data_IF_887662821831
#
_entry.id   IF_887662821831
#
_cell.length_a   1.000
_cell.length_b   1.000
_cell.length_c   1.000
_cell.angle_alpha   90.00
_cell.angle_beta   90.00
_cell.angle_gamma   90.00
#
_symmetry.space_group_name_H-M   'P 1'
#
loop_
_entity.id
_entity.type
_entity.pdbx_description
1 polymer ?
#
# COMPACT_ATOMS: atom_id res chain seq x y z
N UNK A 1 79.92 57.70 38.31
CA UNK A 1 78.91 56.23 38.50
C UNK A 1 77.84 55.87 38.02
N UNK A 2 77.75 55.97 36.53
CA UNK A 2 76.21 56.00 35.76
C UNK A 2 75.70 55.10 35.21
N UNK A 3 74.15 54.70 35.60
CA UNK A 3 73.76 53.40 35.20
C UNK A 3 72.59 54.38 33.63
N UNK A 4 72.45 53.77 32.71
CA UNK A 4 72.07 54.44 31.76
C UNK A 4 70.83 53.06 31.52
N UNK A 5 69.67 53.71 31.43
CA UNK A 5 68.20 52.94 31.30
C UNK A 5 67.57 53.26 29.55
N UNK A 6 67.98 51.86 29.27
CA UNK A 6 67.18 51.65 27.66
C UNK A 6 65.62 51.89 28.25
N UNK A 7 64.93 52.20 27.17
CA UNK A 7 63.56 52.21 27.25
C UNK A 7 63.25 51.49 26.11
N UNK A 8 62.47 50.33 26.46
CA UNK A 8 62.06 49.32 25.36
C UNK A 8 60.52 49.97 24.89
N UNK A 9 60.45 50.01 23.41
CA UNK A 9 58.51 50.63 22.98
C UNK A 9 58.24 49.21 22.50
N UNK A 10 56.66 48.81 23.48
CA UNK A 10 56.30 48.02 22.70
C UNK A 10 55.34 48.18 21.69
N UNK A 11 55.39 47.36 20.48
CA UNK A 11 54.07 47.32 19.67
C UNK A 11 53.08 47.02 20.35
N UNK A 12 52.01 47.46 20.41
CA UNK A 12 50.57 46.56 20.28
C UNK A 12 49.98 46.28 19.09
N UNK A 13 49.88 44.93 18.72
CA UNK A 13 49.41 44.74 16.97
C UNK A 13 48.01 44.16 17.58
N UNK A 14 46.85 45.15 17.53
CA UNK A 14 45.58 44.91 17.38
C UNK A 14 44.84 43.97 16.34
N UNK A 15 44.60 42.73 17.11
CA UNK A 15 44.14 41.27 15.81
C UNK A 15 42.88 42.03 15.72
N UNK A 16 42.28 42.57 14.65
CA UNK A 16 40.62 42.51 14.38
C UNK A 16 40.39 41.23 13.92
N UNK A 17 39.35 40.57 15.38
CA UNK A 17 38.43 39.31 14.68
C UNK A 17 37.34 39.27 14.39
N UNK A 18 37.11 38.69 13.44
CA UNK A 18 36.07 39.17 12.19
C UNK A 18 35.17 38.39 12.11
N UNK A 19 34.14 38.08 13.52
CA UNK A 19 32.98 37.71 13.70
C UNK A 19 32.25 37.21 11.95
N UNK A 20 32.43 36.08 11.59
CA UNK A 20 31.78 35.62 10.52
C UNK A 20 30.02 35.42 10.82
N UNK A 21 29.15 36.01 10.94
CA UNK A 21 27.94 35.73 11.17
C UNK A 21 27.38 34.95 10.04
N UNK A 22 27.25 33.68 10.64
CA UNK A 22 26.58 32.50 9.64
C UNK A 22 24.67 33.08 9.79
N UNK A 23 24.34 33.51 8.67
CA UNK A 23 23.10 33.74 8.94
C UNK A 23 22.29 32.41 8.54
N UNK A 24 21.46 31.74 9.41
CA UNK A 24 20.99 30.92 9.05
C UNK A 24 19.70 30.80 8.88
N UNK A 25 19.11 30.60 7.79
CA UNK A 25 17.84 30.85 7.04
C UNK A 25 16.84 30.01 7.74
N UNK A 26 15.68 30.22 8.11
CA UNK A 26 15.02 29.22 8.61
C UNK A 26 14.38 28.53 7.70
N UNK A 27 15.20 26.61 7.84
CA UNK A 27 14.28 25.78 7.44
C UNK A 27 12.93 25.64 7.74
N UNK A 28 12.07 26.16 6.24
CA UNK A 28 10.64 26.40 6.20
C UNK A 28 10.42 24.29 6.41
N UNK A 29 9.88 23.50 7.25
CA UNK A 29 9.45 22.45 7.74
C UNK A 29 7.78 22.25 7.08
N UNK A 30 8.09 22.42 5.61
CA UNK A 30 6.94 22.24 5.33
C UNK A 30 5.57 20.74 5.65
N UNK A 31 5.03 21.34 6.56
CA UNK A 31 3.82 20.61 7.10
C UNK A 31 3.22 19.20 5.73
N UNK A 32 2.98 18.50 6.22
CA UNK A 32 1.96 17.54 5.39
C UNK A 32 1.10 17.89 5.24
N UNK A 33 0.21 18.74 6.05
CA UNK A 33 -1.00 19.09 6.57
C UNK A 33 -2.12 18.78 5.64
N UNK A 34 -1.55 19.42 4.24
CA UNK A 34 -3.08 19.52 3.88
C UNK A 34 -2.83 19.62 1.85
N UNK A 35 -2.64 18.04 1.99
CA UNK A 35 -2.76 16.84 0.44
C UNK A 35 -4.53 17.22 0.25
N UNK A 36 -4.81 18.44 -0.37
CA UNK A 36 -6.14 18.01 -0.81
C UNK A 36 -6.74 16.75 -1.36
N UNK A 37 -8.11 16.15 -1.23
CA UNK A 37 -8.37 14.89 -1.63
C UNK A 37 -9.23 15.31 -2.87
N UNK A 38 -8.06 15.07 -4.08
CA UNK A 38 -9.17 15.43 -5.41
C UNK A 38 -10.42 14.00 -5.55
N UNK A 39 -11.04 14.22 -5.61
CA UNK A 39 -12.46 13.05 -6.26
C UNK A 39 -12.84 13.36 -7.36
N UNK A 40 -12.43 11.89 -8.61
CA UNK A 40 -12.17 11.92 -9.64
C UNK A 40 -12.80 10.53 -10.52
N UNK A 41 -14.04 10.43 -11.55
CA UNK A 41 -14.52 9.31 -11.53
C UNK A 41 -13.86 8.57 -12.86
N UNK A 42 -13.11 7.32 -12.60
CA UNK A 42 -12.64 6.75 -13.16
C UNK A 42 -13.75 5.30 -14.01
N UNK A 43 -13.44 5.86 -15.55
CA UNK A 43 -14.64 4.36 -16.12
C UNK A 43 -13.98 3.13 -15.85
N UNK A 44 -14.33 1.80 -15.29
CA UNK A 44 -14.36 1.00 -15.41
C UNK A 44 -15.39 -0.59 -16.54
N UNK A 45 -14.80 -1.34 -16.68
CA UNK A 45 -15.44 -2.01 -17.52
C UNK A 45 -15.50 -1.38 -19.10
N UNK A 46 -17.02 -1.95 -19.49
CA UNK A 46 -17.26 -1.55 -20.70
C UNK A 46 -17.54 0.64 -20.80
N UNK A 47 -16.92 0.97 -20.23
CA UNK A 47 -17.22 2.38 -19.70
C UNK A 47 -18.69 2.98 -18.77
N UNK A 48 -18.99 1.94 -18.77
CA UNK A 48 -20.60 1.79 -18.63
C UNK A 48 -20.83 2.86 -16.60
N UNK A 49 -20.04 2.35 -16.10
CA UNK A 49 -19.83 2.39 -14.52
C UNK A 49 -18.59 3.45 -14.71
N UNK A 50 -18.51 4.38 -13.64
CA UNK A 50 -17.44 5.00 -13.19
C UNK A 50 -17.36 5.08 -11.71
N UNK A 51 -16.13 4.58 -11.31
CA UNK A 51 -15.69 4.59 -9.90
C UNK A 51 -15.04 6.29 -9.84
N UNK A 52 -15.68 6.61 -8.23
CA UNK A 52 -15.75 7.16 -7.61
C UNK A 52 -14.34 6.86 -6.90
N UNK A 53 -13.15 7.95 -7.07
CA UNK A 53 -11.46 7.45 -6.96
C UNK A 53 -11.71 8.62 -6.00
N UNK A 54 -10.49 8.69 -4.83
CA UNK A 54 -9.70 9.75 -4.20
C UNK A 54 -8.36 9.21 -4.91
N UNK A 55 -8.08 10.65 -5.22
CA UNK A 55 -6.28 11.08 -5.50
C UNK A 55 -5.71 11.95 -4.92
N UNK A 56 -4.59 11.64 -4.10
CA UNK A 56 -3.98 12.79 -3.04
C UNK A 56 -1.99 12.83 -3.43
N UNK A 57 -2.07 13.48 -3.66
CA UNK A 57 -0.95 14.19 -4.63
C UNK A 57 -0.18 14.81 -3.31
N UNK A 58 1.71 14.55 -3.52
CA UNK A 58 1.96 15.49 -2.66
C UNK A 58 2.71 16.77 -3.13
N UNK A 59 3.27 17.70 -2.18
CA UNK A 59 3.39 19.21 -2.86
C UNK A 59 4.48 18.67 -3.73
N UNK A 60 4.56 19.73 -4.99
CA UNK A 60 4.97 20.36 -6.47
C UNK A 60 4.64 19.82 -7.40
N UNK A 61 5.05 19.61 -8.51
CA UNK A 61 4.43 19.15 -9.64
C UNK A 61 4.84 17.89 -10.59
N UNK A 62 5.73 17.08 -9.91
CA UNK A 62 5.92 15.75 -10.26
C UNK A 62 6.88 15.80 -11.63
N UNK A 63 7.14 14.53 -12.05
CA UNK A 63 5.82 13.45 -11.94
C UNK A 63 6.28 12.61 -10.44
N UNK A 64 5.41 12.19 -9.94
CA UNK A 64 5.62 11.59 -9.03
C UNK A 64 5.40 9.93 -8.78
N UNK A 65 6.10 9.00 -8.42
CA UNK A 65 5.91 7.79 -8.11
C UNK A 65 4.54 7.66 -8.05
N UNK A 66 3.97 6.53 -8.00
CA UNK A 66 2.38 6.02 -8.07
C UNK A 66 2.32 5.15 -7.07
N UNK A 67 1.12 4.91 -5.93
CA UNK A 67 0.77 3.82 -5.34
C UNK A 67 -0.69 3.95 -5.84
N UNK A 68 -1.14 2.67 -6.51
CA UNK A 68 -2.65 2.15 -7.16
C UNK A 68 -2.84 1.34 -5.35
N UNK A 69 -4.01 1.78 -4.51
CA UNK A 69 -4.41 1.63 -3.13
C UNK A 69 -6.04 0.92 -3.93
N UNK A 70 -5.96 -0.73 -3.18
CA UNK A 70 -7.03 -1.24 -3.51
C UNK A 70 -7.60 -1.94 -1.71
N UNK A 71 -8.75 -1.33 -1.51
CA UNK A 71 -9.22 -1.35 -0.52
C UNK A 71 -9.57 -2.61 -0.38
N UNK A 72 -10.27 -3.44 0.92
CA UNK A 72 -10.92 -4.54 1.58
C UNK A 72 -12.14 -5.01 0.72
N UNK A 73 -13.21 -6.19 1.16
CA UNK A 73 -14.36 -6.60 1.54
C UNK A 73 -15.31 -6.89 2.57
N UNK A 74 -16.26 -6.35 2.26
CA UNK A 74 -16.98 -6.88 3.94
C UNK A 74 -17.98 -7.58 2.90
N UNK A 75 -18.50 -9.03 3.63
CA UNK A 75 -19.59 -9.97 3.69
C UNK A 75 -20.58 -9.46 3.48
N UNK A 76 -20.92 -8.36 4.11
CA UNK A 76 -22.40 -7.63 4.09
C UNK A 76 -22.25 -6.49 3.29
N UNK A 77 -23.76 -6.68 2.80
CA UNK A 77 -23.99 -5.22 2.13
C UNK A 77 -24.12 -4.17 2.54
N UNK A 78 -24.58 -4.09 3.65
CA UNK A 78 -24.32 -2.40 4.61
C UNK A 78 -22.72 -1.68 4.67
N UNK A 79 -22.17 -2.70 4.78
CA UNK A 79 -20.77 -2.19 5.36
C UNK A 79 -20.32 -1.59 4.08
N UNK A 80 -20.45 -2.56 2.89
CA UNK A 80 -20.03 -2.57 1.48
C UNK A 80 -20.76 -0.93 0.99
N UNK A 81 -21.68 -0.76 1.26
CA UNK A 81 -22.29 0.65 0.99
C UNK A 81 -21.55 1.59 1.30
N UNK A 82 -20.83 1.38 2.68
CA UNK A 82 -20.27 2.79 3.53
C UNK A 82 -19.38 2.57 2.67
N UNK A 83 -18.44 1.88 2.49
CA UNK A 83 -17.11 1.84 2.23
C UNK A 83 -16.59 3.87 0.99
N UNK A 84 -15.88 4.12 1.52
CA UNK A 84 -15.31 5.30 1.52
C UNK A 84 -13.91 4.99 0.75
N UNK A 85 -13.54 6.54 0.37
CA UNK A 85 -11.99 6.99 0.22
C UNK A 85 -11.23 7.23 1.73
N UNK A 86 -9.78 6.51 1.33
CA UNK A 86 -9.20 6.18 2.19
C UNK A 86 -8.82 7.97 3.20
N UNK A 87 -8.86 8.12 4.36
CA UNK A 87 -8.68 9.12 4.93
C UNK A 87 -7.14 9.67 4.58
N UNK A 88 -6.64 11.06 4.20
CA UNK A 88 -5.25 11.06 4.55
C UNK A 88 -4.88 10.72 5.97
N UNK A 89 -5.12 10.84 6.45
CA UNK A 89 -4.25 10.29 7.77
C UNK A 89 -3.52 8.93 7.84
N UNK A 90 -4.75 8.48 7.25
CA UNK A 90 -4.06 6.87 7.36
C UNK A 90 -3.19 6.44 6.77
N UNK A 91 -2.51 5.07 6.16
CA UNK A 91 -1.44 4.45 5.22
C UNK A 91 -1.34 5.77 4.76
N UNK A 92 -2.20 6.80 3.94
CA UNK A 92 -1.83 7.37 2.10
C UNK A 92 -0.84 8.02 3.23
N UNK A 93 -0.73 9.04 4.35
CA UNK A 93 -0.05 9.50 4.65
C UNK A 93 1.17 9.32 5.04
N UNK A 94 1.50 7.88 5.17
CA UNK A 94 2.95 7.35 4.89
C UNK A 94 3.68 8.13 3.38
N UNK A 95 2.89 7.33 2.26
CA UNK A 95 2.74 6.96 0.93
C UNK A 95 3.37 8.79 0.35
N UNK A 96 2.36 9.53 0.73
CA UNK A 96 3.09 11.23 0.37
C UNK A 96 4.00 11.67 1.02
N UNK A 97 4.61 11.45 2.45
CA UNK A 97 5.82 11.07 3.03
C UNK A 97 6.69 10.77 2.77
N UNK A 98 6.65 10.01 1.55
CA UNK A 98 7.49 9.36 0.74
C UNK A 98 7.58 9.71 -0.65
N UNK A 99 7.09 10.63 -0.91
CA UNK A 99 6.76 11.20 -2.75
C UNK A 99 5.84 10.86 -3.77
N UNK A 100 5.35 9.62 -2.83
CA UNK A 100 4.18 9.13 -3.87
C UNK A 100 2.71 9.38 -3.42
N UNK A 101 2.09 9.85 -5.01
CA UNK A 101 0.91 10.00 -5.41
C UNK A 101 -0.05 8.92 -4.96
N UNK A 102 -1.25 8.41 -4.42
CA UNK A 102 -2.02 7.54 -4.30
C UNK A 102 -2.99 7.69 -4.62
N UNK A 103 -3.56 6.86 -5.50
CA UNK A 103 -4.94 6.57 -6.23
C UNK A 103 -5.71 5.68 -5.38
N UNK A 104 -7.07 6.19 -5.27
CA UNK A 104 -7.38 4.94 -4.40
C UNK A 104 -9.09 4.67 -5.07
N UNK A 105 -9.31 3.90 -5.73
CA UNK A 105 -10.53 3.88 -6.10
C UNK A 105 -11.77 2.98 -5.16
N UNK A 106 -12.28 3.41 -5.39
CA UNK A 106 -14.21 2.48 -4.70
C UNK A 106 -14.29 1.69 -5.68
N UNK A 107 -13.92 0.52 -5.52
CA UNK A 107 -14.18 -0.71 -6.70
C UNK A 107 -15.68 -1.05 -6.46
N UNK A 108 -16.50 -1.55 -7.93
CA UNK A 108 -18.13 -1.78 -7.90
C UNK A 108 -18.59 -2.50 -6.98
N UNK A 109 -19.75 -2.28 -6.71
CA UNK A 109 -20.57 -2.89 -5.29
C UNK A 109 -20.19 -2.35 -4.57
N UNK A 110 -19.64 -1.03 -4.50
CA UNK A 110 -18.80 -0.20 -3.22
C UNK A 110 -19.18 1.12 -2.95
N UNK A 111 -19.56 1.56 -1.73
CA UNK A 111 -19.65 2.95 -1.48
C UNK A 111 -20.27 3.51 -2.15
N UNK A 112 -20.13 4.91 -3.06
CA UNK A 112 -20.63 6.13 -3.76
C UNK A 112 -20.22 5.26 -5.28
N UNK A 113 -19.66 4.45 -5.40
CA UNK A 113 -19.46 3.72 -6.66
C UNK A 113 -20.70 3.16 -7.42
N UNK A 114 -21.36 2.07 -6.25
CA UNK A 114 -22.57 1.45 -6.23
C UNK A 114 -21.96 0.18 -7.47
N UNK A 115 -23.13 -0.14 -8.32
CA UNK A 115 -22.71 -1.24 -9.02
C UNK A 115 -23.58 -2.35 -8.48
N UNK A 116 -23.13 -4.21 -9.38
CA UNK A 116 -23.65 -5.22 -8.62
C UNK A 116 -21.89 -5.44 -8.13
N UNK A 117 -22.21 -6.02 -6.92
CA UNK A 117 -20.80 -6.62 -6.04
C UNK A 117 -20.49 -8.66 -6.77
N UNK A 118 -19.94 -7.74 -7.91
CA UNK A 118 -18.84 -8.76 -8.25
C UNK A 118 -17.89 -9.80 -7.73
N UNK A 119 -17.84 -9.49 -6.37
CA UNK A 119 -16.25 -9.82 -5.77
C UNK A 119 -16.55 -10.94 -4.74
N UNK A 120 -17.99 -11.75 -4.43
CA UNK A 120 -18.62 -12.62 -3.55
C UNK A 120 -17.96 -14.02 -4.43
N UNK A 121 -17.07 -14.34 -3.29
CA UNK A 121 -16.23 -15.57 -3.32
C UNK A 121 -17.01 -17.50 -3.74
N UNK A 122 -18.47 -17.31 -3.71
CA UNK A 122 -18.89 -18.11 -3.59
C UNK A 122 -19.34 -19.12 -2.33
N UNK A 123 -17.94 -18.67 -1.44
CA UNK A 123 -18.73 -19.31 0.04
C UNK A 123 -19.03 -18.47 1.50
N UNK A 124 -20.01 -19.28 1.65
CA UNK A 124 -20.51 -18.60 2.72
C UNK A 124 -19.91 -19.55 4.54
N UNK A 125 -20.37 -19.02 5.40
CA UNK A 125 -20.96 -19.53 6.77
C UNK A 125 -21.64 -19.40 7.59
N UNK A 126 -22.38 -20.66 8.52
CA UNK A 126 -23.42 -20.33 8.82
C UNK A 126 -23.40 -20.17 10.41
N UNK A 127 -24.59 -20.05 11.43
CA UNK A 127 -24.63 -19.56 12.69
C UNK A 127 -23.08 -20.18 13.64
N UNK A 128 -22.83 -21.47 13.02
CA UNK A 128 -22.25 -22.02 13.70
C UNK A 128 -20.84 -22.04 13.13
N UNK A 129 -20.43 -21.55 12.26
CA UNK A 129 -18.67 -20.92 11.73
C UNK A 129 -18.38 -22.41 10.59
N UNK A 130 -19.31 -22.90 10.19
CA UNK A 130 -18.74 -23.92 9.29
C UNK A 130 -19.30 -23.54 7.90
N UNK A 131 -18.70 -23.18 7.18
CA UNK A 131 -18.28 -23.00 5.15
C UNK A 131 -19.34 -23.95 4.37
N UNK A 132 -19.74 -23.63 3.53
CA UNK A 132 -20.39 -23.75 2.39
C UNK A 132 -20.39 -23.19 1.18
N UNK A 133 -20.53 -23.83 0.26
CA UNK A 133 -21.24 -23.30 -1.01
C UNK A 133 -19.60 -23.47 -1.95
N UNK A 134 -19.74 -23.52 -3.67
CA UNK A 134 -18.54 -23.68 -4.19
C UNK A 134 -17.49 -22.18 -4.34
N UNK A 135 -16.23 -22.31 -3.85
CA UNK A 135 -15.73 -21.02 -4.10
C UNK A 135 -15.35 -20.60 -5.19
N UNK A 136 -15.38 -19.50 -5.61
CA UNK A 136 -15.29 -19.08 -6.99
C UNK A 136 -14.41 -17.46 -6.90
N UNK A 137 -12.97 -17.96 -6.36
CA UNK A 137 -12.20 -17.00 -5.59
C UNK A 137 -11.11 -16.61 -7.18
N UNK A 138 -11.08 -17.38 -8.37
CA UNK A 138 -10.35 -16.89 -9.82
C UNK A 138 -11.77 -15.68 -10.09
N UNK A 139 -13.01 -15.75 -10.35
CA UNK A 139 -13.55 -14.98 -10.90
C UNK A 139 -13.83 -13.66 -9.76
N UNK A 140 -13.81 -13.70 -8.85
CA UNK A 140 -13.83 -12.71 -7.49
C UNK A 140 -12.65 -11.93 -7.52
N UNK A 141 -11.26 -12.28 -7.41
CA UNK A 141 -10.07 -12.04 -7.59
C UNK A 141 -9.86 -10.91 -9.57
N UNK A 142 -10.48 -11.66 -10.52
CA UNK A 142 -10.61 -11.04 -11.48
C UNK A 142 -11.23 -9.54 -11.97
N UNK A 143 -12.75 -10.49 -11.16
CA UNK A 143 -13.44 -9.02 -10.98
C UNK A 143 -12.88 -7.21 -10.26
N UNK A 144 -12.11 -7.67 -9.25
CA UNK A 144 -11.78 -6.81 -8.49
C UNK A 144 -10.42 -6.43 -9.36
N UNK A 145 -10.07 -6.90 -9.41
CA UNK A 145 -8.65 -6.69 -10.89
C UNK A 145 -8.72 -5.57 -11.97
N UNK A 146 -9.95 -6.13 -12.58
CA UNK A 146 -10.38 -4.99 -13.51
C UNK A 146 -10.17 -3.56 -13.30
N UNK A 147 -11.19 -3.60 -11.65
CA UNK A 147 -10.66 -1.65 -10.78
C UNK A 147 -9.30 -1.53 -10.91
N UNK A 148 -8.76 -2.24 -10.55
CA UNK A 148 -6.91 -1.79 -10.77
C UNK A 148 -6.47 -1.32 -12.24
N UNK A 149 -6.50 -2.54 -13.00
CA UNK A 149 -6.12 -2.40 -14.19
C UNK A 149 -6.72 -0.74 -15.37
N UNK A 150 -8.08 -0.90 -14.84
CA UNK A 150 -8.75 0.60 -14.91
C UNK A 150 -7.97 1.39 -14.52
N UNK A 151 -7.59 1.40 -12.97
CA UNK A 151 -6.83 2.75 -12.83
C UNK A 151 -5.55 3.00 -12.97
N UNK A 152 -4.80 2.03 -13.40
CA UNK A 152 -3.48 1.94 -13.62
C UNK A 152 -3.44 2.81 -15.23
N UNK A 153 -4.90 2.39 -15.83
CA UNK A 153 -5.09 3.06 -17.57
C UNK A 153 -5.07 4.49 -17.22
N UNK A 154 -6.00 4.81 -16.70
CA UNK A 154 -6.50 6.02 -16.01
C UNK A 154 -4.95 6.94 -15.98
N UNK A 155 -4.32 6.67 -15.10
CA UNK A 155 -3.05 7.13 -13.87
C UNK A 155 -1.83 7.29 -15.40
N UNK A 156 -1.72 6.44 -16.03
CA UNK A 156 -1.32 6.69 -17.13
C UNK A 156 -1.00 7.81 -18.09
N UNK A 157 -2.62 8.35 -18.36
CA UNK A 157 -2.75 9.41 -18.88
C UNK A 157 -2.62 10.82 -18.19
N UNK A 158 -1.82 10.77 -17.19
CA UNK A 158 -1.93 11.69 -15.89
C UNK A 158 -0.75 12.49 -15.97
N UNK A 159 0.53 13.71 -16.49
CA UNK A 159 1.43 14.06 -16.38
C UNK A 159 1.63 14.44 -15.43
N UNK A 160 1.50 14.19 -14.45
CA UNK A 160 2.34 14.51 -12.93
C UNK A 160 2.19 13.07 -12.53
N UNK A 161 2.11 11.96 -13.01
CA UNK A 161 2.74 10.58 -12.79
C UNK A 161 3.92 10.21 -13.43
N UNK A 162 4.86 9.50 -12.27
CA UNK A 162 5.85 8.57 -13.13
C UNK A 162 4.90 7.49 -13.35
N UNK A 163 5.07 7.09 -15.04
CA UNK A 163 4.42 6.32 -15.57
C UNK A 163 5.28 4.71 -15.16
N UNK A 164 6.34 5.16 -14.73
CA UNK A 164 7.84 3.84 -14.63
C UNK A 164 7.63 3.25 -13.30
N UNK A 165 7.02 3.81 -12.17
CA UNK A 165 7.41 3.84 -10.96
C UNK A 165 6.04 3.69 -10.22
N UNK A 166 5.55 2.49 -10.47
CA UNK A 166 3.79 2.04 -10.09
C UNK A 166 4.20 1.43 -9.04
N UNK A 167 3.35 1.36 -8.05
CA UNK A 167 3.46 0.41 -6.79
C UNK A 167 1.73 -0.51 -6.90
N UNK A 168 1.65 -1.68 -6.85
CA UNK A 168 0.12 -1.79 -6.54
C UNK A 168 0.16 -2.09 -4.54
N UNK A 169 -0.56 -1.65 -3.93
CA UNK A 169 -1.45 -2.00 -2.53
C UNK A 169 -2.25 -2.21 -2.12
N UNK A 170 -2.90 -3.51 -1.86
CA UNK A 170 -3.78 -3.84 -1.04
C UNK A 170 -4.35 -4.33 0.37
N UNK A 171 -5.62 -4.61 0.54
CA UNK A 171 -5.10 -4.97 1.87
C UNK A 171 -6.72 -5.98 1.48
N UNK A 172 -6.56 -7.30 2.16
CA UNK A 172 -7.84 -8.72 2.16
C UNK A 172 -8.28 -8.57 0.59
N UNK A 173 -9.24 -8.42 0.09
CA UNK A 173 -9.60 -8.75 -1.04
C UNK A 173 -8.93 -7.82 -1.97
N UNK A 174 -8.64 -6.69 -1.94
CA UNK A 174 -7.57 -5.49 -2.41
C UNK A 174 -6.42 -5.88 -2.72
N UNK A 175 -5.83 -7.20 -1.56
CA UNK A 175 -4.47 -7.86 -1.64
C UNK A 175 -4.78 -8.76 -3.07
N UNK A 176 -5.95 -9.12 -2.81
CA UNK A 176 -5.84 -10.69 -4.25
C UNK A 176 -6.39 -10.01 -5.20
N UNK A 177 -6.68 -8.03 -5.20
CA UNK A 177 -7.26 -7.53 -6.50
C UNK A 177 -5.53 -7.43 -7.03
N UNK A 178 -4.59 -6.85 -6.07
CA UNK A 178 -3.54 -6.02 -6.67
C UNK A 178 -2.74 -7.68 -7.19
N UNK A 179 -2.55 -8.52 -6.83
CA UNK A 179 -1.61 -9.96 -6.77
C UNK A 179 -2.73 -10.21 -8.27
N UNK A 180 -3.83 -10.32 -8.73
CA UNK A 180 -4.28 -10.87 -9.91
C UNK A 180 -4.01 -9.71 -10.76
N UNK A 181 -4.65 -8.59 -10.56
CA UNK A 181 -3.32 -7.19 -11.63
C UNK A 181 -2.09 -7.51 -11.30
N UNK A 182 -1.12 -7.75 -11.41
CA UNK A 182 0.17 -7.77 -11.37
C UNK A 182 0.48 -9.09 -12.62
N UNK A 183 -0.70 -10.32 -12.16
CA UNK A 183 -0.49 -11.56 -13.34
C UNK A 183 -1.02 -10.81 -14.56
N UNK A 184 -1.27 -9.57 -14.79
CA UNK A 184 -1.51 -9.09 -16.32
C UNK A 184 0.08 -8.73 -16.95
N UNK A 185 1.01 -8.51 -15.44
CA UNK A 185 1.96 -8.09 -15.84
C UNK A 185 1.87 -6.49 -16.33
N UNK A 186 1.54 -5.24 -16.08
CA UNK A 186 0.86 -4.23 -16.27
C UNK A 186 2.43 -3.25 -16.60
N UNK A 187 2.20 -2.56 -17.93
CA UNK A 187 3.88 -1.68 -17.70
C UNK A 187 4.03 -0.75 -16.62
N UNK A 188 4.95 -0.41 -16.08
CA UNK A 188 5.76 0.51 -15.03
C UNK A 188 5.73 0.38 -13.83
N UNK A 189 4.62 -1.30 -13.50
CA UNK A 189 4.23 -1.44 -12.45
C UNK A 189 5.68 -2.30 -11.80
N UNK A 190 6.29 -2.20 -10.82
CA UNK A 190 8.03 -2.69 -10.76
C UNK A 190 7.31 -3.41 -9.30
N UNK A 191 6.58 -3.03 -8.45
CA UNK A 191 6.46 -4.11 -7.08
C UNK A 191 4.86 -4.01 -7.01
N UNK A 192 4.46 -5.23 -6.19
CA UNK A 192 3.15 -5.23 -5.26
C UNK A 192 3.24 -5.61 -3.64
N UNK A 193 2.67 -4.71 -2.90
CA UNK A 193 3.01 -4.72 -1.85
C UNK A 193 1.64 -5.38 -1.48
N UNK A 194 1.51 -6.63 -0.76
CA UNK A 194 0.20 -7.15 -0.36
C UNK A 194 -0.43 -7.15 1.37
N UNK A 195 -1.44 -6.85 2.01
CA UNK A 195 -1.63 -7.20 2.93
C UNK A 195 -2.77 -7.67 3.51
N UNK A 196 -2.57 -8.84 4.44
CA UNK A 196 -3.50 -9.88 4.84
C UNK A 196 -4.67 -10.03 3.10
N UNK A 197 -3.73 -9.95 2.14
CA UNK A 197 -4.45 -10.43 1.08
C UNK A 197 -5.50 -11.94 1.08
N UNK A 198 -6.12 -12.22 0.37
CA UNK A 198 -7.57 -13.22 -0.05
C UNK A 198 -8.44 -12.73 0.76
N UNK A 199 -9.62 -14.04 0.41
CA UNK A 199 -11.00 -13.70 0.24
C UNK A 199 -11.52 -15.46 0.84
N UNK A 200 -12.64 -15.75 1.57
CA UNK A 200 -13.43 -17.07 1.62
C UNK A 200 -13.15 -17.14 3.21
N UNK A 201 -12.53 -15.86 4.42
CA UNK A 201 -12.58 -16.18 5.57
C UNK A 201 -14.02 -15.30 6.67
N UNK A 202 -13.82 -15.47 7.13
CA UNK A 202 -14.96 -14.61 8.26
C UNK A 202 -14.52 -14.71 9.57
N UNK A 203 -14.15 -13.73 10.03
CA UNK A 203 -13.13 -13.63 11.20
C UNK A 203 -14.07 -13.26 12.77
N UNK A 204 -15.31 -13.10 12.42
CA UNK A 204 -16.48 -13.17 13.57
C UNK A 204 -16.93 -14.65 13.86
N UNK A 205 -17.08 -15.35 12.83
CA UNK A 205 -18.09 -17.03 12.98
C UNK A 205 -16.92 -18.21 12.67
N UNK A 206 -15.88 -17.93 12.18
CA UNK A 206 -14.51 -18.90 12.19
C UNK A 206 -13.09 -18.13 11.82
N UNK A 207 -12.97 -17.71 13.36
CA UNK A 207 -11.63 -16.80 13.79
C UNK A 207 -10.27 -18.32 13.18
N UNK A 208 -9.86 -17.95 12.55
CA UNK A 208 -8.21 -17.97 12.04
C UNK A 208 -8.70 -19.39 10.98
N UNK A 209 -10.05 -19.36 10.83
CA UNK A 209 -10.00 -20.37 9.66
C UNK A 209 -10.64 -20.00 8.22
N UNK A 210 -10.38 -20.24 6.93
CA UNK A 210 -10.63 -19.87 5.79
C UNK A 210 -11.34 -20.44 5.15
N UNK A 211 -12.73 -20.78 4.30
CA UNK A 211 -13.26 -21.42 3.72
C UNK A 211 -12.63 -21.57 1.58
N UNK A 212 -11.86 -22.93 1.89
CA UNK A 212 -11.81 -23.03 0.15
C UNK A 212 -10.10 -22.36 0.09
N UNK A 213 -9.63 -22.77 1.39
CA UNK A 213 -8.06 -22.29 1.43
C UNK A 213 -7.13 -23.39 0.49
N UNK A 214 -7.31 -24.31 0.28
CA UNK A 214 -6.68 -25.18 -1.11
C UNK A 214 -7.13 -24.76 -2.65
N UNK A 215 -8.02 -24.28 -2.75
CA UNK A 215 -9.01 -23.91 -3.69
C UNK A 215 -7.86 -22.48 -4.32
N UNK A 216 -7.64 -21.81 -2.58
CA UNK A 216 -7.14 -20.50 -2.87
C UNK A 216 -5.64 -20.34 -3.23
N UNK A 217 -4.99 -21.62 -2.64
CA UNK A 217 -3.61 -21.95 -2.99
C UNK A 217 -3.21 -21.89 -4.20
N UNK A 218 -4.47 -22.78 -4.86
CA UNK A 218 -4.31 -23.12 -6.54
C UNK A 218 -4.31 -21.81 -7.02
N UNK A 219 -5.40 -21.00 -7.14
CA UNK A 219 -5.53 -19.59 -7.82
C UNK A 219 -4.42 -18.88 -7.62
N UNK A 220 -4.13 -19.20 -6.17
CA UNK A 220 -2.50 -17.85 -6.54
C UNK A 220 -1.16 -18.47 -6.81
N UNK A 221 -1.11 -20.01 -6.86
CA UNK A 221 -0.47 -20.37 -7.56
C UNK A 221 -0.44 -20.39 -9.36
N UNK A 222 -1.60 -19.84 -9.80
CA UNK A 222 -1.62 -19.79 -11.38
C UNK A 222 -1.25 -17.81 -11.23
N UNK A 223 -1.12 -17.35 -10.23
CA UNK A 223 -1.31 -15.90 -10.80
C UNK A 223 0.78 -15.95 -10.47
N UNK A 224 1.17 -16.65 -9.32
CA UNK A 224 2.29 -16.96 -9.29
C UNK A 224 3.19 -17.55 -10.78
N UNK A 225 2.99 -18.15 -11.27
CA UNK A 225 3.20 -18.96 -12.81
C UNK A 225 2.86 -17.71 -13.79
N UNK A 226 1.98 -16.28 -13.92
CA UNK A 226 1.95 -15.50 -14.45
C UNK A 226 2.73 -13.87 -14.77
N UNK A 227 2.84 -13.81 -13.40
CA UNK A 227 3.47 -12.18 -12.85
C UNK A 227 4.70 -12.28 -12.57
N UNK A 228 5.46 -11.37 -13.55
CA UNK A 228 6.72 -11.08 -13.73
C UNK A 228 7.33 -9.56 -12.25
N UNK A 229 6.10 -9.48 -11.78
CA UNK A 229 5.72 -7.98 -10.51
C UNK A 229 7.05 -8.77 -9.31
N UNK A 230 7.40 -8.24 -8.98
CA UNK A 230 8.27 -8.44 -7.78
C UNK A 230 7.54 -8.14 -6.66
N UNK A 231 7.07 -8.73 -5.32
CA UNK A 231 5.91 -8.87 -4.64
C UNK A 231 6.79 -8.96 -2.95
N UNK A 232 5.90 -8.24 -2.17
CA UNK A 232 6.19 -8.60 -0.42
C UNK A 232 4.62 -8.96 -0.16
N UNK A 233 4.64 -9.34 0.68
CA UNK A 233 2.86 -9.82 1.49
C UNK A 233 3.50 -10.12 2.81
N UNK A 234 2.48 -9.23 3.32
CA UNK A 234 3.28 -9.20 5.11
C UNK A 234 1.18 -9.56 5.85
N UNK A 235 1.08 -10.43 6.51
CA UNK A 235 0.50 -11.29 7.49
C UNK A 235 0.67 -10.47 8.95
N UNK A 236 -0.54 -10.73 10.16
CA UNK A 236 0.13 -10.46 11.02
C UNK A 236 -0.63 -11.95 12.05
N UNK A 237 0.35 -12.75 12.53
CA UNK A 237 0.49 -14.12 13.47
C UNK A 237 -1.27 -14.67 14.08
N UNK A 238 -1.92 -12.95 14.43
CA UNK A 238 -3.14 -13.27 15.45
C UNK A 238 -4.47 -12.56 14.14
N UNK A 239 -4.08 -12.79 12.60
CA UNK A 239 -5.34 -12.82 11.77
C UNK A 239 -6.12 -13.61 11.72
N UNK A 240 -7.80 -13.07 12.36
CA UNK A 240 -9.01 -13.66 12.64
C UNK A 240 -9.33 -14.10 11.00
N UNK A 241 -8.87 -13.59 10.14
CA UNK A 241 -9.82 -14.03 8.85
C UNK A 241 -8.83 -15.33 8.29
N UNK A 242 -7.10 -15.22 8.10
CA UNK A 242 -6.97 -16.40 7.76
C UNK A 242 -5.68 -17.29 8.66
N UNK A 243 -6.02 -17.19 9.32
CA UNK A 243 -4.72 -17.34 10.62
C UNK A 243 -3.66 -17.16 10.46
N UNK A 244 -2.53 -17.96 11.19
CA UNK A 244 -0.56 -18.30 11.01
C UNK A 244 -0.62 -18.77 9.63
N UNK A 245 -1.13 -19.72 9.54
CA UNK A 245 -1.06 -21.05 8.63
C UNK A 245 -1.22 -20.59 7.19
N UNK A 246 -2.80 -20.64 6.87
CA UNK A 246 -2.99 -20.46 5.53
C UNK A 246 -2.08 -19.40 4.42
N UNK A 247 -2.15 -18.48 4.99
CA UNK A 247 -1.05 -16.89 4.37
C UNK A 247 0.15 -17.47 3.67
N UNK A 248 1.07 -18.29 4.64
CA UNK A 248 2.18 -19.22 4.50
C UNK A 248 2.02 -20.17 3.52
N UNK A 249 0.89 -20.96 3.11
CA UNK A 249 0.54 -21.62 2.49
C UNK A 249 0.59 -21.09 0.83
N UNK A 250 -0.49 -20.40 0.83
CA UNK A 250 -0.94 -19.17 -0.37
C UNK A 250 0.48 -18.79 -0.65
N UNK A 251 0.94 -18.22 0.18
CA UNK A 251 2.19 -17.54 -0.57
C UNK A 251 3.24 -18.95 -1.12
N UNK A 252 3.48 -20.07 -0.60
CA UNK A 252 4.16 -20.66 -0.63
C UNK A 252 3.96 -21.65 -2.95
N UNK A 253 2.32 -21.45 -2.86
CA UNK A 253 1.91 -21.68 -4.05
C UNK A 253 2.26 -20.79 -4.68
N UNK A 254 2.30 -19.39 -4.37
CA UNK A 254 2.45 -18.57 -5.38
C UNK A 254 3.97 -18.53 -5.50
N UNK A 255 5.18 -18.27 -4.77
CA UNK A 255 6.44 -18.56 -5.12
C UNK A 255 6.73 -19.62 -5.98
N UNK A 256 6.30 -20.81 -6.03
CA UNK A 256 6.56 -21.93 -6.90
C UNK A 256 6.16 -21.79 -8.40
N UNK A 257 5.51 -20.65 -8.12
CA UNK A 257 5.26 -19.78 -10.04
C UNK A 257 6.50 -19.50 -10.46
N UNK A 258 7.53 -19.09 -9.57
CA UNK A 258 8.95 -18.33 -10.09
C UNK A 258 9.03 -17.14 -9.84
N UNK A 259 7.70 -16.47 -9.39
CA UNK A 259 7.94 -14.71 -9.25
C UNK A 259 9.09 -14.45 -8.03
N UNK A 260 9.49 -13.07 -8.16
CA UNK A 260 10.01 -12.92 -7.03
C UNK A 260 9.37 -12.22 -6.13
N UNK A 261 9.44 -13.15 -4.81
CA UNK A 261 8.46 -12.60 -3.82
C UNK A 261 9.02 -12.63 -2.64
N UNK A 262 8.49 -11.98 -1.67
CA UNK A 262 9.34 -12.22 -0.16
C UNK A 262 7.29 -12.13 0.83
N UNK A 263 7.88 -13.04 1.66
CA UNK A 263 6.94 -13.37 3.21
C UNK A 263 7.29 -12.67 4.17
N UNK A 264 6.35 -11.73 4.81
CA UNK A 264 6.55 -11.11 6.17
C UNK A 264 5.35 -12.34 7.47
N UNK A 265 5.61 -12.96 8.22
CA UNK A 265 4.33 -12.70 9.01
C UNK A 265 4.81 -12.15 10.56
N UNK A 266 4.35 -11.01 10.50
CA UNK A 266 4.82 -9.94 11.61
C UNK A 266 4.14 -10.62 13.27
N UNK A 267 4.66 -10.10 13.98
CA UNK A 267 4.18 -10.16 15.61
C UNK A 267 2.95 -9.88 15.54
N UNK A 268 2.10 -10.51 16.59
CA UNK A 268 0.45 -10.14 16.73
C UNK A 268 0.08 -9.25 17.03
N UNK A 269 -0.76 -7.98 16.30
CA UNK A 269 -1.28 -6.72 16.19
C UNK A 269 -1.92 -6.53 17.74
N UNK A 270 -1.26 -5.90 18.71
CA UNK A 270 -1.43 -5.43 20.10
C UNK A 270 -2.98 -5.14 20.38
N UNK A 271 -3.66 -5.41 20.57
CA UNK A 271 -5.45 -5.12 20.80
C UNK A 271 -6.29 -4.83 19.57
N UNK A 272 -6.02 -5.70 18.93
CA UNK A 272 -6.35 -5.60 17.75
C UNK A 272 -6.45 -7.02 16.90
N UNK A 273 -7.74 -7.21 15.94
CA UNK A 273 -7.26 -8.39 14.83
C UNK A 273 -5.87 -7.66 13.72
N UNK A 274 -5.25 -8.66 13.81
CA UNK A 274 -4.19 -8.93 12.84
C UNK A 274 -4.42 -8.70 11.15
N UNK A 275 -6.04 -8.81 10.96
CA UNK A 275 -6.31 -8.38 9.48
C UNK A 275 -6.60 -6.83 9.37
N UNK A 276 -6.44 -6.10 10.72
CA UNK A 276 -6.31 -4.57 10.25
C UNK A 276 -4.78 -4.11 10.14
N UNK A 277 -3.49 -5.27 9.80
CA UNK A 277 -2.41 -4.90 9.92
C UNK A 277 -1.97 -3.80 9.38
N UNK A 278 -2.52 -2.98 7.91
CA UNK A 278 -1.80 -2.17 7.44
C UNK A 278 -2.76 -0.59 8.02
N UNK A 279 -3.83 -0.85 8.15
CA UNK A 279 -4.76 0.64 9.47
C UNK A 279 -4.11 0.59 10.82
N UNK A 280 -3.85 -0.31 11.15
CA UNK A 280 -3.28 -0.18 13.05
C UNK A 280 -1.62 -0.62 13.22
N UNK A 281 -1.32 -1.76 12.30
CA UNK A 281 0.46 -2.13 12.35
C UNK A 281 1.56 -1.62 11.68
N UNK A 282 1.48 -0.10 11.91
CA UNK A 282 2.40 0.43 10.87
C UNK A 282 3.64 0.67 11.40
N UNK A 283 3.99 0.66 12.57
CA UNK A 283 5.09 0.00 13.30
C UNK A 283 5.99 -1.38 13.05
N UNK A 284 4.73 -2.34 13.07
CA UNK A 284 4.97 -3.91 12.37
C UNK A 284 5.75 -3.63 10.93
N UNK A 285 5.06 -3.10 9.89
CA UNK A 285 4.86 -3.25 8.11
C UNK A 285 6.03 -2.35 7.41
N UNK A 286 5.74 -0.90 8.81
CA UNK A 286 6.79 -0.19 7.41
C UNK A 286 8.57 -0.42 7.43
N UNK A 287 9.09 -1.15 8.13
CA UNK A 287 10.23 -1.50 7.66
C UNK A 287 10.77 -2.52 6.81
N UNK A 288 9.64 -3.40 6.67
CA UNK A 288 9.75 -4.06 5.45
C UNK A 288 9.16 -3.37 4.19
N UNK A 289 8.34 -2.59 4.01
CA UNK A 289 7.94 -1.97 3.00
C UNK A 289 9.17 -0.91 2.66
N UNK A 290 9.81 -0.44 3.35
CA UNK A 290 11.00 0.30 2.82
C UNK A 290 12.32 -0.39 2.53
N UNK A 291 12.73 -1.52 2.66
CA UNK A 291 13.72 -2.49 2.38
C UNK A 291 13.18 -3.15 0.47
N UNK A 292 11.68 -3.24 0.83
CA UNK A 292 11.09 -3.44 -0.65
C UNK A 292 10.92 -2.88 -1.43
N UNK A 293 10.46 -1.49 -1.38
CA UNK A 293 10.90 -0.13 -2.35
C UNK A 293 12.40 0.12 -2.39
N UNK A 294 13.32 0.31 -1.35
CA UNK A 294 14.72 0.45 -1.69
C UNK A 294 15.13 -0.90 -3.20
N UNK A 295 15.06 -2.30 -2.54
CA UNK A 295 14.42 -3.48 -3.80
C UNK A 295 14.34 -3.54 -5.27
N UNK A 296 13.10 -2.32 -5.20
CA UNK A 296 12.19 -2.24 -6.75
C UNK A 296 13.22 -1.07 -7.28
N UNK A 297 14.08 -0.27 -7.00
CA UNK A 297 14.75 0.76 -7.30
C UNK A 297 13.58 2.35 -7.05
N UNK A 298 13.08 1.74 -6.16
CA UNK A 298 11.81 3.13 -5.51
C UNK A 298 12.57 3.64 -4.04
N UNK A 299 13.37 3.35 -3.55
CA UNK A 299 14.27 4.04 -2.35
C UNK A 299 14.47 5.84 -2.78
N UNK A 300 14.12 6.51 -2.25
CA UNK A 300 13.79 8.12 -2.15
C UNK A 300 15.18 8.19 -1.68
N UNK A 301 16.04 8.92 -2.32
CA UNK A 301 17.32 9.48 -1.85
C UNK A 301 16.92 10.77 -1.05
N UNK A 302 18.10 9.61 0.10
CA UNK A 302 18.05 10.60 1.16
C UNK A 302 18.70 12.29 0.80
#
# INVERSE_FOLDING_TARGET
MGITSIATIGRRVLGACVVACLAFGPVTVAHAADAAIEVVPIPVGAGKLRMTTGVFRPAGEGPFPLVVYSHGRSGNAFDRSRTGIPDVRSHVRYWLGKGFAVIAPIRPGYGATGGEDREASGVRYDVFGNCWGPPDFARAASSAADAVLATLAWARQQPWIDRHRIVLVGTSMGGLASIAAAAANPDGVVGLINFAGGTGGDGGRAPGRSCGSEEMAAVLGAYGRATHVPSLWLYASNDLYWGAEWPRVWHRAFAAGGSATQFVMTDALPNADGHALLARGSRLWMPHVERFLDAVALGVDH
#
